data_IF_151394967186
#
_entry.id   IF_151394967186
#
_cell.length_a   1.000
_cell.length_b   1.000
_cell.length_c   1.000
_cell.angle_alpha   90.00
_cell.angle_beta   90.00
_cell.angle_gamma   90.00
#
_symmetry.space_group_name_H-M   'P 1'
#
loop_
_entity.id
_entity.type
_entity.pdbx_description
1 polymer ?
#
# COMPACT_ATOMS: atom_id res chain seq x y z
N UNK A 1 9.00 -8.40 5.99
CA UNK A 1 9.60 -9.59 5.34
C UNK A 1 9.70 -11.03 6.14
N UNK A 2 9.03 -12.00 5.84
CA UNK A 2 9.24 -13.53 5.77
C UNK A 2 9.06 -14.47 5.11
N UNK A 3 10.29 -15.35 5.48
CA UNK A 3 11.49 -16.13 4.55
C UNK A 3 10.46 -17.39 4.85
N UNK A 4 9.56 -18.21 3.89
CA UNK A 4 8.97 -19.60 3.96
C UNK A 4 9.96 -20.36 3.47
N UNK A 5 10.19 -21.70 3.89
CA UNK A 5 11.08 -22.61 3.41
C UNK A 5 10.52 -23.94 3.51
N UNK A 6 10.16 -24.67 1.94
CA UNK A 6 8.90 -26.12 1.56
C UNK A 6 9.77 -26.10 0.92
N UNK A 7 9.43 -27.83 0.37
CA UNK A 7 9.95 -28.57 -0.61
C UNK A 7 11.29 -28.36 -1.73
N UNK A 8 12.48 -27.92 -1.05
CA UNK A 8 13.82 -26.94 -1.40
C UNK A 8 13.40 -25.93 -2.07
N UNK A 9 12.12 -24.97 -1.73
CA UNK A 9 11.86 -23.69 -2.27
C UNK A 9 12.12 -22.95 -1.62
N UNK A 10 12.23 -21.48 -1.82
CA UNK A 10 12.34 -20.17 -0.79
C UNK A 10 11.63 -19.68 -1.60
N UNK A 11 10.46 -18.99 -0.57
CA UNK A 11 9.61 -17.78 -0.68
C UNK A 11 9.37 -16.90 -0.06
N UNK A 12 9.39 -15.35 0.23
CA UNK A 12 9.64 -14.72 0.98
C UNK A 12 7.92 -13.48 0.47
N UNK A 13 7.49 -13.55 2.15
CA UNK A 13 6.13 -13.08 2.10
C UNK A 13 6.98 -11.29 2.31
N UNK A 14 6.51 -10.31 1.79
CA UNK A 14 6.90 -9.08 1.92
C UNK A 14 8.53 -8.62 1.60
N UNK A 15 8.60 -7.54 0.78
CA UNK A 15 9.80 -7.04 0.67
C UNK A 15 9.95 -5.62 0.93
N UNK A 16 9.64 -4.99 2.50
CA UNK A 16 9.34 -3.49 2.44
C UNK A 16 10.63 -2.72 3.15
N UNK A 17 10.57 -1.64 3.14
CA UNK A 17 11.11 -0.73 3.83
C UNK A 17 10.97 -0.92 5.36
N UNK A 18 12.26 -1.01 6.44
CA UNK A 18 12.10 -1.20 7.60
C UNK A 18 12.18 0.87 8.26
N UNK A 19 11.42 1.21 8.25
CA UNK A 19 11.39 2.68 8.73
C UNK A 19 11.59 3.14 10.50
N UNK A 20 12.57 4.06 10.75
CA UNK A 20 12.73 3.86 12.28
C UNK A 20 14.17 4.54 12.66
N UNK A 21 15.26 4.63 13.40
CA UNK A 21 16.31 5.77 13.32
C UNK A 21 17.19 5.56 12.17
N UNK A 22 17.93 6.86 11.80
CA UNK A 22 18.39 6.92 10.43
C UNK A 22 19.59 5.25 9.99
N UNK A 23 19.82 5.26 10.54
CA UNK A 23 21.63 4.75 11.12
C UNK A 23 21.14 2.89 10.40
N UNK A 24 20.08 2.54 11.54
CA UNK A 24 19.29 1.54 11.66
C UNK A 24 18.45 1.43 10.47
N UNK A 25 17.60 2.11 10.15
CA UNK A 25 16.84 2.15 8.25
C UNK A 25 18.02 1.88 7.12
N UNK A 26 19.39 2.64 7.43
CA UNK A 26 20.51 2.42 6.56
C UNK A 26 20.97 1.09 6.37
N UNK A 27 20.90 0.41 7.62
CA UNK A 27 21.37 -0.79 7.86
C UNK A 27 20.78 -2.04 7.52
N UNK A 28 19.44 -1.91 8.53
CA UNK A 28 18.69 -3.45 7.99
C UNK A 28 17.73 -2.86 6.39
N UNK A 29 17.54 -2.05 5.52
CA UNK A 29 16.85 -2.13 4.22
C UNK A 29 18.70 -2.34 3.11
N UNK A 30 19.89 -2.21 4.16
CA UNK A 30 20.75 -2.66 2.63
C UNK A 30 20.92 -3.85 2.31
N UNK A 31 20.99 -5.09 3.45
CA UNK A 31 21.38 -6.27 3.24
C UNK A 31 20.14 -7.05 3.84
N UNK A 32 20.03 -8.39 3.22
CA UNK A 32 19.44 -9.07 3.12
C UNK A 32 19.29 -10.29 4.15
N UNK A 33 18.85 -11.18 5.40
CA UNK A 33 20.13 -12.12 5.62
C UNK A 33 19.73 -13.86 5.09
N UNK A 34 19.46 -13.49 3.55
CA UNK A 34 19.40 -14.55 3.24
C UNK A 34 19.63 -14.21 1.58
N UNK A 35 19.71 -14.80 0.53
CA UNK A 35 20.59 -15.18 -0.83
C UNK A 35 19.71 -14.46 -1.85
N UNK A 36 18.97 -13.47 -2.48
CA UNK A 36 18.06 -12.92 -3.09
C UNK A 36 17.80 -13.59 -4.53
N UNK A 37 19.05 -14.41 -4.87
CA UNK A 37 19.32 -15.15 -6.47
C UNK A 37 18.83 -16.73 -5.79
N UNK A 38 18.07 -17.22 -4.60
CA UNK A 38 17.43 -18.41 -4.23
C UNK A 38 16.36 -18.14 -4.14
N UNK A 39 15.71 -16.71 -4.03
CA UNK A 39 14.37 -17.48 -3.78
C UNK A 39 13.31 -17.51 -5.27
N UNK A 40 12.53 -18.24 -4.81
CA UNK A 40 11.55 -19.08 -5.94
C UNK A 40 10.54 -18.21 -6.78
N UNK A 41 10.26 -17.38 -5.45
CA UNK A 41 9.07 -16.19 -5.47
C UNK A 41 9.08 -15.49 -4.28
N UNK A 42 8.40 -14.17 -4.78
CA UNK A 42 8.30 -13.13 -3.69
C UNK A 42 6.52 -13.53 -4.28
N UNK A 43 5.92 -13.04 -2.62
CA UNK A 43 4.27 -12.39 -2.53
C UNK A 43 4.48 -11.23 -1.73
N UNK A 44 3.39 -10.28 -1.91
CA UNK A 44 3.25 -9.28 -1.62
C UNK A 44 1.63 -9.00 -1.37
N UNK A 45 1.07 -8.98 -0.20
CA UNK A 45 -0.22 -8.36 0.34
C UNK A 45 -0.50 -7.41 -0.51
N UNK A 46 0.08 -6.06 0.01
CA UNK A 46 -0.10 -4.89 -0.67
C UNK A 46 0.90 -4.14 -0.85
N UNK A 47 0.40 -2.46 -1.35
CA UNK A 47 1.84 -1.58 -1.97
C UNK A 47 2.13 -0.68 -0.80
N UNK A 48 1.82 -0.69 0.19
CA UNK A 48 3.00 0.25 1.31
C UNK A 48 3.93 -0.41 1.46
N UNK A 49 5.25 1.00 1.34
CA UNK A 49 6.28 1.02 1.43
C UNK A 49 7.10 0.13 2.58
N UNK A 50 6.62 -0.01 3.83
CA UNK A 50 7.22 -0.48 4.72
C UNK A 50 6.41 -2.69 4.25
N UNK A 51 6.07 -2.71 2.78
CA UNK A 51 5.62 -3.71 2.24
C UNK A 51 6.05 -4.09 1.35
N UNK A 52 6.10 -3.47 0.26
CA UNK A 52 6.94 -3.38 -1.24
C UNK A 52 8.14 -2.82 -1.41
N UNK A 53 8.77 -1.58 -0.66
CA UNK A 53 9.38 -0.44 -0.76
C UNK A 53 10.63 -1.01 -0.52
N UNK A 54 11.10 -2.20 -0.88
CA UNK A 54 12.60 -3.17 -0.68
C UNK A 54 12.95 -4.02 -2.00
N UNK A 55 11.81 -4.25 -2.38
CA UNK A 55 11.45 -4.93 -3.69
C UNK A 55 12.81 -4.63 -4.84
N UNK A 56 12.85 -3.48 -5.09
CA UNK A 56 13.94 -2.82 -6.05
C UNK A 56 15.15 -3.01 -5.77
N UNK A 57 15.75 -3.35 -4.58
CA UNK A 57 17.10 -3.55 -3.69
C UNK A 57 17.30 -4.58 -3.75
N UNK A 58 15.97 -5.80 -4.10
CA UNK A 58 16.15 -7.11 -3.91
C UNK A 58 16.22 -7.53 -5.34
N UNK A 59 15.66 -7.19 -6.12
CA UNK A 59 15.84 -7.18 -7.38
C UNK A 59 17.16 -6.78 -8.04
N UNK A 60 17.99 -6.16 -7.27
CA UNK A 60 19.11 -5.32 -7.84
C UNK A 60 20.57 -6.64 -7.21
N UNK A 61 19.59 -7.11 -6.07
CA UNK A 61 20.81 -7.89 -5.41
C UNK A 61 20.69 -9.50 -5.62
N UNK A 62 20.51 -9.69 -7.00
CA UNK A 62 20.15 -11.09 -7.79
C UNK A 62 18.56 -11.18 -7.73
N UNK A 63 17.50 -10.85 -7.57
CA UNK A 63 16.73 -11.59 -7.54
C UNK A 63 15.70 -11.64 -9.11
N UNK A 64 15.34 -12.85 -9.63
CA UNK A 64 15.19 -12.68 -10.79
C UNK A 64 13.69 -13.56 -11.61
N UNK A 65 12.91 -14.21 -9.70
CA UNK A 65 11.97 -14.68 -9.95
C UNK A 65 10.31 -13.50 -10.22
N UNK A 66 9.09 -13.95 -10.17
CA UNK A 66 8.63 -13.43 -10.23
C UNK A 66 7.44 -12.99 -8.55
N UNK A 67 6.94 -11.67 -8.85
CA UNK A 67 6.24 -10.96 -7.58
C UNK A 67 4.74 -11.58 -7.79
N UNK A 68 4.11 -11.79 -6.71
CA UNK A 68 2.87 -11.95 -7.37
C UNK A 68 1.98 -10.98 -6.21
N UNK A 69 0.79 -10.83 -6.50
CA UNK A 69 0.32 -9.55 -6.25
C UNK A 69 -1.25 -9.66 -6.41
N UNK A 70 -1.86 -8.49 -6.32
CA UNK A 70 -3.37 -8.63 -7.03
C UNK A 70 -3.33 -7.58 -7.95
N UNK A 71 -3.85 -7.11 -8.87
CA UNK A 71 -3.86 -6.09 -9.91
C UNK A 71 -3.83 -4.88 -9.17
N UNK A 72 -4.37 -4.27 -8.34
CA UNK A 72 -4.65 -2.80 -7.78
C UNK A 72 -3.11 -2.89 -6.79
N UNK A 73 -3.02 -4.02 -5.92
CA UNK A 73 -1.36 -3.58 -5.26
C UNK A 73 -0.57 -3.37 -6.38
N UNK A 74 -0.01 -4.01 -7.91
CA UNK A 74 0.69 -3.86 -8.84
C UNK A 74 0.69 -2.38 -9.35
N UNK A 75 -0.44 -1.87 -9.78
CA UNK A 75 -0.53 -0.81 -10.19
C UNK A 75 0.27 0.30 -9.47
N UNK A 76 -0.83 -0.17 -7.65
CA UNK A 76 -0.10 0.74 -6.71
C UNK A 76 1.27 0.40 -6.54
N UNK A 77 1.77 -0.19 -6.27
CA UNK A 77 3.53 -0.86 -6.03
C UNK A 77 3.94 0.37 -7.30
N UNK A 78 3.84 0.37 -8.80
CA UNK A 78 4.25 0.89 -9.74
C UNK A 78 4.44 2.12 -9.26
N UNK A 79 3.25 3.03 -8.52
CA UNK A 79 3.45 4.70 -8.81
C UNK A 79 4.44 4.65 -7.63
N UNK A 80 4.12 3.75 -6.63
CA UNK A 80 5.12 4.38 -4.72
C UNK A 80 6.58 3.73 -4.72
N UNK A 81 7.00 2.67 -5.39
CA UNK A 81 8.44 2.50 -6.04
C UNK A 81 8.93 3.80 -7.42
N UNK A 82 8.23 4.15 -7.85
CA UNK A 82 8.90 5.34 -8.47
C UNK A 82 9.00 6.49 -8.01
N UNK A 83 8.10 7.00 -6.90
CA UNK A 83 8.24 8.01 -6.18
C UNK A 83 9.16 8.05 -5.09
N UNK A 84 9.13 6.56 -4.49
CA UNK A 84 10.17 6.35 -3.20
C UNK A 84 11.77 6.52 -3.50
N UNK A 85 11.60 6.14 -5.11
CA UNK A 85 13.55 6.09 -6.01
C UNK A 85 13.80 7.11 -6.04
N UNK A 86 12.32 7.96 -6.01
CA UNK A 86 12.73 9.91 -7.00
C UNK A 86 13.44 10.50 -5.60
N UNK A 87 12.27 10.47 -4.28
CA UNK A 87 13.03 11.07 -3.28
C UNK A 87 13.80 10.54 -2.21
N UNK A 88 14.44 9.57 -2.49
CA UNK A 88 15.49 8.43 -2.31
C UNK A 88 16.64 8.97 -2.85
N UNK A 89 16.90 9.36 -4.35
CA UNK A 89 17.40 10.08 -4.81
C UNK A 89 17.45 11.25 -4.89
N UNK A 90 16.59 12.08 -4.54
CA UNK A 90 16.97 14.05 -3.97
C UNK A 90 17.50 13.83 -2.79
N UNK A 91 17.11 12.98 -1.76
CA UNK A 91 17.51 13.36 -0.29
C UNK A 91 19.14 12.62 -0.33
N UNK A 92 19.25 11.56 -1.24
CA UNK A 92 21.08 11.21 -1.41
C UNK A 92 21.77 12.40 -2.11
N UNK A 93 21.06 13.18 -3.01
CA UNK A 93 21.57 14.12 -3.58
C UNK A 93 22.09 15.76 -2.63
N UNK A 94 21.23 15.45 -1.85
CA UNK A 94 20.81 16.91 -1.17
C UNK A 94 22.10 16.62 0.18
N UNK A 95 21.83 15.52 0.65
CA UNK A 95 23.18 14.80 1.92
C UNK A 95 24.49 14.85 1.43
N UNK A 96 24.49 14.21 0.46
CA UNK A 96 25.86 14.13 -0.27
C UNK A 96 26.49 15.69 -0.38
N UNK A 97 25.61 16.79 -1.14
CA UNK A 97 26.16 18.06 -1.06
C UNK A 97 26.56 18.73 0.38
N UNK A 98 25.89 18.51 1.18
CA UNK A 98 26.68 18.65 2.49
C UNK A 98 27.54 18.17 3.17
N UNK A 99 27.73 16.84 2.86
CA UNK A 99 28.69 15.75 2.89
C UNK A 99 30.34 16.37 2.11
N UNK A 100 30.15 17.04 0.84
CA UNK A 100 31.11 17.36 0.48
C UNK A 100 31.83 19.14 0.82
N UNK A 101 30.76 19.83 1.32
CA UNK A 101 31.54 20.89 2.25
C UNK A 101 32.13 20.71 3.51
N UNK A 102 31.76 19.27 4.00
CA UNK A 102 32.41 18.48 5.13
C UNK A 102 33.83 17.39 4.56
N UNK A 103 34.16 17.47 3.32
CA UNK A 103 34.99 16.56 2.97
C UNK A 103 34.66 15.18 3.06
N UNK A 104 33.71 14.24 3.35
CA UNK A 104 32.98 13.41 3.09
C UNK A 104 32.30 12.56 2.17
N UNK A 105 32.00 11.31 2.16
CA UNK A 105 31.77 10.55 0.90
C UNK A 105 30.03 11.17 0.83
N UNK A 106 30.05 11.25 -0.21
CA UNK A 106 28.41 10.56 -0.99
C UNK A 106 27.53 9.59 -0.41
N UNK A 107 26.60 10.27 0.06
CA UNK A 107 25.37 8.94 0.03
C UNK A 107 24.98 8.78 -1.25
N UNK A 108 25.03 7.25 -1.15
CA UNK A 108 24.22 7.25 -2.44
C UNK A 108 22.66 6.45 -1.80
N UNK A 109 21.48 6.55 -2.51
CA UNK A 109 20.30 5.90 -2.57
C UNK A 109 20.12 4.39 -2.34
N UNK A 110 19.46 3.72 -1.77
CA UNK A 110 19.36 2.47 -1.75
C UNK A 110 18.87 2.13 -2.83
N UNK A 111 18.24 2.13 -4.17
CA UNK A 111 18.43 1.79 -5.08
C UNK A 111 17.88 3.48 -6.23
N UNK A 112 17.28 3.22 -7.56
CA UNK A 112 17.01 3.77 -8.55
C UNK A 112 16.08 3.56 -9.45
N UNK A 113 15.16 4.92 -9.69
CA UNK A 113 14.04 4.65 -10.64
C UNK A 113 14.25 3.44 -11.80
N UNK A 114 15.42 3.27 -12.47
CA UNK A 114 15.60 2.07 -12.72
C UNK A 114 15.49 0.89 -12.39
N UNK A 115 15.68 0.91 -11.07
CA UNK A 115 15.49 -0.83 -10.39
C UNK A 115 14.55 -0.79 -9.85
N UNK A 116 13.59 0.54 -9.78
CA UNK A 116 11.99 0.13 -9.69
C UNK A 116 11.48 -0.17 -10.68
N UNK A 117 11.46 0.34 -12.03
CA UNK A 117 10.68 -0.16 -13.00
C UNK A 117 11.33 -1.83 -12.94
N UNK A 118 12.51 -1.94 -13.21
CA UNK A 118 12.91 -3.79 -12.94
C UNK A 118 12.28 -3.89 -12.07
N UNK A 119 11.71 -3.93 -11.19
CA UNK A 119 10.90 -4.79 -9.76
C UNK A 119 9.71 -4.83 -10.52
N UNK A 120 9.10 -3.42 -11.18
CA UNK A 120 7.67 -4.03 -11.60
C UNK A 120 7.52 -4.55 -12.47
N UNK A 121 8.40 -4.85 -13.54
CA UNK A 121 8.55 -5.85 -14.57
C UNK A 121 8.70 -7.49 -14.24
N UNK A 122 8.90 -7.62 -13.24
CA UNK A 122 8.49 -9.00 -12.17
C UNK A 122 7.10 -9.17 -11.83
N UNK A 123 6.60 -8.37 -11.83
CA UNK A 123 4.94 -8.67 -11.32
C UNK A 123 4.34 -9.50 -12.10
N UNK A 124 3.60 -10.38 -11.07
CA UNK A 124 2.71 -11.26 -11.74
C UNK A 124 1.34 -11.13 -10.91
N UNK A 125 0.65 -10.49 -11.52
CA UNK A 125 -0.97 -10.03 -10.67
C UNK A 125 -1.99 -11.01 -11.15
N UNK A 126 -2.78 -11.08 -10.08
CA UNK A 126 -3.59 -12.58 -9.78
C UNK A 126 -4.76 -11.87 -9.06
N UNK A 127 -5.97 -12.26 -9.29
CA UNK A 127 -7.76 -12.03 -8.94
C UNK A 127 -7.92 -12.89 -7.40
N UNK A 128 -8.29 -12.12 -6.57
CA UNK A 128 -9.00 -12.29 -5.50
C UNK A 128 -9.38 -14.10 -5.61
N UNK A 129 -9.24 -14.75 -5.13
CA UNK A 129 -9.76 -16.49 -5.24
C UNK A 129 -9.41 -17.07 -6.41
N UNK A 130 -8.53 -16.65 -7.01
CA UNK A 130 -7.70 -17.63 -7.86
C UNK A 130 -6.63 -18.18 -7.67
N UNK A 131 -6.72 -19.83 -6.94
CA UNK A 131 -5.27 -20.23 -7.29
C UNK A 131 -4.61 -20.44 -8.35
N UNK A 132 -3.13 -20.01 -7.72
CA UNK A 132 -2.07 -19.88 -8.75
C UNK A 132 -1.14 -21.13 -8.40
N UNK A 133 -0.61 -22.31 -8.74
CA UNK A 133 1.02 -22.33 -8.42
C UNK A 133 1.96 -21.88 -8.52
N UNK A 134 2.76 -21.61 -7.36
CA UNK A 134 3.94 -20.32 -7.25
C UNK A 134 4.94 -21.19 -7.13
N UNK A 135 5.12 -22.69 -6.61
CA UNK A 135 6.25 -22.98 -6.23
C UNK A 135 6.18 -24.43 -6.27
N UNK A 136 7.12 -25.73 -6.69
CA UNK A 136 6.64 -26.82 -5.83
C UNK A 136 5.88 -27.27 -4.94
N UNK A 137 4.97 -27.88 -4.82
CA UNK A 137 3.81 -28.21 -3.70
C UNK A 137 3.10 -26.90 -2.95
N UNK A 138 3.31 -25.57 -3.58
CA UNK A 138 2.69 -24.64 -3.22
C UNK A 138 1.82 -23.85 -4.19
N UNK A 139 0.54 -23.41 -3.73
CA UNK A 139 -0.47 -22.77 -4.37
C UNK A 139 -0.84 -21.79 -3.57
N UNK A 140 -0.83 -20.33 -4.43
CA UNK A 140 -1.26 -19.15 -3.51
C UNK A 140 -2.66 -19.16 -4.29
N UNK A 141 -3.34 -18.21 -3.25
CA UNK A 141 -4.98 -17.52 -3.76
C UNK A 141 -4.50 -16.41 -2.79
N UNK A 142 -5.42 -15.58 -3.14
CA UNK A 142 -5.46 -14.23 -2.53
C UNK A 142 -7.13 -13.55 -1.93
N UNK A 143 -7.38 -13.35 -0.69
CA UNK A 143 -8.53 -13.04 0.32
C UNK A 143 -8.44 -11.49 0.11
N UNK A 144 -9.11 -10.98 -0.11
CA UNK A 144 -9.41 -9.39 0.16
C UNK A 144 -9.19 -9.05 1.98
N UNK A 145 -8.60 -8.24 1.98
CA UNK A 145 -7.95 -7.93 3.62
C UNK A 145 -8.53 -6.31 3.54
N UNK A 146 -9.15 -5.64 3.05
CA UNK A 146 -9.74 -4.37 3.53
C UNK A 146 -9.28 -3.60 3.63
N UNK A 147 -8.21 -3.42 3.59
CA UNK A 147 -6.75 -2.55 4.41
C UNK A 147 -6.69 -0.98 3.46
N UNK A 148 -6.21 -1.49 2.12
CA UNK A 148 -6.02 -0.75 1.63
C UNK A 148 -6.37 -1.16 -0.28
N UNK A 149 -6.84 -0.29 -1.04
CA UNK A 149 -7.00 -0.51 -2.52
C UNK A 149 -5.84 -1.98 -3.01
N UNK A 150 -6.72 -3.35 -3.23
CA UNK A 150 -6.05 -4.29 -3.59
C UNK A 150 -5.67 -4.83 -2.65
N UNK A 151 -5.40 -4.26 -1.34
CA UNK A 151 -4.30 -5.43 -0.15
C UNK A 151 -5.20 -6.71 0.22
N UNK A 152 -4.35 -7.69 0.15
CA UNK A 152 -4.99 -9.09 0.34
C UNK A 152 -4.26 -9.89 1.47
N UNK A 153 -5.18 -10.84 1.92
CA UNK A 153 -4.30 -11.82 2.87
C UNK A 153 -4.01 -12.95 1.88
N UNK A 154 -2.66 -13.49 1.96
CA UNK A 154 -2.37 -14.77 1.38
C UNK A 154 -2.49 -15.62 1.92
N UNK A 155 -3.06 -16.32 1.19
CA UNK A 155 -3.61 -18.30 1.16
C UNK A 155 -2.40 -18.70 0.49
N UNK A 156 -1.65 -19.81 1.37
CA UNK A 156 -1.01 -20.57 0.95
C UNK A 156 -1.52 -22.43 0.88
N UNK A 157 -1.74 -22.71 0.27
CA UNK A 157 -2.42 -24.09 -0.25
C UNK A 157 -1.19 -25.30 -0.29
N UNK A 158 -0.32 -25.93 0.70
CA UNK A 158 0.41 -26.19 0.81
C UNK A 158 0.61 -28.12 0.98
N UNK A 159 1.79 -28.59 0.12
CA UNK A 159 1.83 -30.17 0.43
C UNK A 159 3.27 -30.22 0.41
N UNK A 160 3.64 -30.98 1.21
CA UNK A 160 4.91 -31.17 1.46
C UNK A 160 4.85 -32.23 3.09
N UNK A 161 6.04 -33.46 2.28
CA UNK A 161 5.75 -34.45 2.63
C UNK A 161 5.19 -35.44 3.00
N UNK A 162 4.49 -35.49 2.28
CA UNK A 162 2.81 -36.29 1.96
C UNK A 162 1.90 -35.10 3.06
N UNK A 163 2.20 -34.72 3.45
CA UNK A 163 1.14 -33.47 4.75
C UNK A 163 0.41 -32.72 3.72
N UNK A 164 -0.56 -32.25 3.90
CA UNK A 164 -1.49 -31.28 3.02
C UNK A 164 -1.53 -30.25 4.75
N UNK A 165 -1.75 -28.65 4.26
CA UNK A 165 -1.79 -27.69 5.46
C UNK A 165 -1.91 -26.54 4.35
N UNK A 166 -3.12 -25.80 5.24
CA UNK A 166 -3.41 -23.91 4.66
C UNK A 166 -2.37 -23.21 5.59
N UNK A 167 -1.33 -22.36 4.75
CA UNK A 167 -0.60 -21.52 5.85
C UNK A 167 -1.55 -19.85 5.44
N UNK A 168 -2.27 -19.11 6.11
CA UNK A 168 -2.45 -17.80 6.07
C UNK A 168 -1.50 -16.75 6.87
N UNK A 169 -1.17 -16.34 5.73
CA UNK A 169 -0.70 -14.55 6.27
C UNK A 169 -1.43 -13.19 5.91
N UNK A 170 -1.30 -12.63 7.01
CA UNK A 170 -3.05 -11.87 6.75
C UNK A 170 -2.10 -10.39 5.94
N UNK A 171 -1.46 -9.68 5.81
CA UNK A 171 -1.01 -8.64 5.62
C UNK A 171 -1.03 -8.45 6.38
N UNK A 172 -1.74 -6.32 6.16
CA UNK A 172 -2.69 -6.31 7.01
C UNK A 172 -4.18 -6.11 7.01
N UNK A 173 -4.55 -5.98 8.48
CA UNK A 173 -5.92 -6.48 7.66
C UNK A 173 -6.83 -5.04 8.29
N UNK A 174 -7.87 -4.87 7.47
CA UNK A 174 -8.89 -3.78 7.50
C UNK A 174 -9.70 -3.64 8.42
N UNK A 175 -10.36 -2.64 9.09
CA UNK A 175 -11.39 -3.03 10.15
C UNK A 175 -13.05 -3.43 9.55
N UNK A 176 -13.36 -3.74 8.76
CA UNK A 176 -14.64 -3.74 8.26
C UNK A 176 -15.64 -2.24 8.03
N UNK A 177 -16.66 -2.13 7.71
CA UNK A 177 -17.23 -1.30 7.22
C UNK A 177 -16.12 0.07 6.47
N UNK A 178 -15.59 -0.35 5.84
CA UNK A 178 -15.10 0.85 5.10
C UNK A 178 -15.67 1.53 4.18
N UNK A 179 -15.33 2.87 4.06
CA UNK A 179 -16.28 4.04 3.73
C UNK A 179 -15.93 4.04 1.92
N UNK A 180 -14.83 3.05 1.29
CA UNK A 180 -14.62 2.62 0.01
C UNK A 180 -14.45 1.36 -0.64
N UNK A 181 -13.56 0.50 0.14
CA UNK A 181 -13.15 -0.50 0.00
C UNK A 181 -14.28 -1.66 0.51
N UNK A 182 -13.77 -2.98 -0.28
CA UNK A 182 -14.87 -4.16 0.39
C UNK A 182 -14.06 -4.56 1.91
N UNK A 183 -15.17 -5.14 2.74
CA UNK A 183 -14.55 -5.59 3.87
C UNK A 183 -13.34 -7.09 3.66
N UNK A 184 -13.06 -6.91 4.81
CA UNK A 184 -11.53 -8.38 4.92
C UNK A 184 -12.11 -9.86 4.47
N UNK A 185 -11.98 -10.41 3.56
CA UNK A 185 -12.89 -11.70 3.75
C UNK A 185 -12.49 -12.94 4.16
N UNK A 186 -13.34 -13.80 5.30
CA UNK A 186 -12.84 -14.54 6.28
C UNK A 186 -12.41 -16.00 5.58
N UNK A 187 -11.24 -16.51 5.96
CA UNK A 187 -10.57 -17.82 5.33
C UNK A 187 -11.13 -18.69 6.37
N UNK A 188 -11.42 -19.66 5.48
CA UNK A 188 -11.59 -21.27 6.22
C UNK A 188 -10.47 -21.84 6.18
N UNK A 189 -10.61 -23.03 7.32
CA UNK A 189 -9.82 -24.56 7.21
C UNK A 189 -8.00 -23.88 7.19
N UNK A 190 -7.88 -23.14 7.80
CA UNK A 190 -6.45 -22.31 8.20
C UNK A 190 -5.88 -23.66 9.35
N UNK A 191 -4.49 -23.87 8.70
CA UNK A 191 -4.10 -25.05 9.87
C UNK A 191 -3.10 -23.93 10.58
N UNK A 192 -2.76 -23.12 9.90
CA UNK A 192 -1.28 -21.96 10.53
C UNK A 192 -2.09 -20.32 10.12
N UNK A 193 -1.82 -19.39 11.19
CA UNK A 193 -2.09 -18.14 10.92
C UNK A 193 -1.20 -17.72 11.39
N UNK A 194 -0.31 -16.60 10.60
CA UNK A 194 0.64 -15.70 10.99
C UNK A 194 -0.64 -13.99 10.91
N UNK A 195 -0.76 -13.76 11.59
CA UNK A 195 -1.84 -12.43 11.63
C UNK A 195 -0.53 -11.00 11.83
N UNK A 196 -1.02 -9.58 11.36
CA UNK A 196 -0.48 -8.33 11.98
C UNK A 196 -1.20 -8.11 13.54
N UNK A 197 -0.58 -7.19 14.09
CA UNK A 197 -0.61 -6.80 15.51
C UNK A 197 -0.46 -5.48 16.08
N UNK A 198 -1.21 -4.43 14.85
CA UNK A 198 -0.13 -2.95 14.73
C UNK A 198 -1.08 -2.38 16.05
N UNK A 199 -2.69 -2.51 16.08
CA UNK A 199 -3.00 -2.02 17.01
C UNK A 199 -3.65 -3.50 18.32
N UNK A 200 -2.71 -4.57 18.61
CA UNK A 200 -3.18 -5.35 19.23
C UNK A 200 -2.91 -4.74 21.06
N UNK A 201 -2.78 -3.77 20.99
CA UNK A 201 -2.61 -3.07 22.79
C UNK A 201 -3.77 -2.44 23.44
N UNK A 202 -4.79 -1.74 21.83
CA UNK A 202 -5.62 -0.88 21.89
C UNK A 202 -7.06 -1.63 21.45
N UNK A 203 -8.13 -0.78 22.33
CA UNK A 203 -9.65 -1.03 21.78
C UNK A 203 -9.38 0.39 20.43
N UNK A 204 -10.68 0.28 19.65
CA UNK A 204 -10.32 1.29 18.89
C UNK A 204 -11.92 2.42 18.97
N UNK A 205 -11.77 3.31 19.42
CA UNK A 205 -13.44 4.35 19.31
C UNK A 205 -14.59 3.80 17.81
N UNK A 206 -15.83 3.82 18.30
CA UNK A 206 -16.67 3.81 16.76
C UNK A 206 -16.35 4.51 15.65
N UNK A 207 -16.52 4.40 14.50
CA UNK A 207 -16.61 5.37 13.37
C UNK A 207 -17.42 6.55 13.21
N UNK A 208 -18.86 5.70 13.91
CA UNK A 208 -19.72 6.84 14.47
C UNK A 208 -20.07 8.42 14.53
N UNK A 209 -18.89 9.31 14.74
CA UNK A 209 -18.50 10.55 14.78
C UNK A 209 -17.84 11.14 14.00
N UNK A 210 -16.65 10.38 13.34
CA UNK A 210 -15.47 10.83 12.51
C UNK A 210 -15.90 11.51 11.65
N UNK A 211 -17.07 11.47 10.66
CA UNK A 211 -17.19 12.40 9.91
C UNK A 211 -18.31 14.16 10.39
N UNK A 212 -18.61 13.87 11.18
CA UNK A 212 -19.43 14.96 12.42
C UNK A 212 -18.30 15.49 12.60
N UNK A 213 -17.41 14.92 13.21
CA UNK A 213 -16.42 15.74 13.64
C UNK A 213 -15.09 16.57 12.62
N UNK A 214 -15.15 16.11 11.46
CA UNK A 214 -14.41 16.64 10.18
C UNK A 214 -15.06 18.07 10.21
N UNK A 215 -16.81 17.50 10.29
CA UNK A 215 -17.66 18.91 9.51
C UNK A 215 -17.61 20.30 10.19
N UNK A 216 -17.69 19.59 11.65
CA UNK A 216 -17.18 20.58 13.22
C UNK A 216 -16.25 20.95 12.87
N UNK A 217 -15.00 20.64 12.74
CA UNK A 217 -13.76 21.18 12.76
C UNK A 217 -13.61 22.28 11.28
N UNK A 218 -13.98 21.95 10.19
CA UNK A 218 -14.15 22.67 9.21
C UNK A 218 -14.65 23.66 9.50
N UNK A 219 -15.93 23.43 9.87
CA UNK A 219 -17.05 24.77 9.90
C UNK A 219 -16.01 25.78 11.36
N UNK A 220 -16.39 25.44 12.51
CA UNK A 220 -15.68 26.44 13.14
C UNK A 220 -13.84 27.43 12.87
N UNK A 221 -13.10 25.89 12.29
CA UNK A 221 -12.21 27.09 11.15
C UNK A 221 -12.59 27.92 10.45
N UNK A 222 -13.28 27.55 9.19
CA UNK A 222 -14.01 28.47 8.13
C UNK A 222 -15.14 29.52 8.75
N UNK A 223 -15.89 29.43 9.61
CA UNK A 223 -16.28 30.63 10.64
C UNK A 223 -15.50 31.58 10.76
N UNK A 224 -14.25 31.50 11.49
CA UNK A 224 -12.51 32.09 11.62
C UNK A 224 -12.19 32.99 10.68
N UNK A 225 -12.34 32.27 9.72
CA UNK A 225 -12.02 32.69 8.31
C UNK A 225 -10.40 32.31 8.17
N UNK A 226 -10.21 30.80 8.48
CA UNK A 226 -9.02 29.96 8.82
C UNK A 226 -8.78 29.60 7.61
N UNK A 227 -7.91 28.31 7.75
CA UNK A 227 -8.00 27.85 6.79
C UNK A 227 -7.23 26.03 7.19
N UNK A 228 -7.81 25.08 6.49
CA UNK A 228 -7.68 23.71 7.03
C UNK A 228 -6.99 22.65 6.66
N UNK A 229 -5.70 22.46 6.96
CA UNK A 229 -4.57 21.80 6.48
C UNK A 229 -4.70 19.94 6.85
N UNK A 230 -5.15 19.36 6.58
CA UNK A 230 -5.29 17.75 6.47
C UNK A 230 -3.85 16.62 5.97
N UNK A 231 -2.76 16.82 7.02
CA UNK A 231 -1.44 15.87 6.58
C UNK A 231 -2.54 14.11 6.42
N UNK A 232 -2.19 13.68 5.32
CA UNK A 232 -2.62 12.13 4.86
C UNK A 232 -1.49 11.28 3.90
N UNK A 233 -1.94 10.26 4.59
CA UNK A 233 -1.37 8.81 3.45
C UNK A 233 -1.34 9.28 2.28
N UNK A 234 -0.80 9.32 0.85
CA UNK A 234 -1.40 9.58 -0.05
C UNK A 234 -2.02 8.51 -0.78
N UNK A 235 -1.68 7.53 -0.41
CA UNK A 235 -2.92 6.10 -0.75
C UNK A 235 -3.92 5.85 0.77
N UNK A 236 -4.93 5.44 0.03
CA UNK A 236 -6.22 5.15 1.16
C UNK A 236 -6.26 6.49 1.73
N UNK A 237 -5.75 7.24 2.70
CA UNK A 237 -6.01 8.17 3.92
C UNK A 237 -6.52 9.51 2.97
N UNK A 238 -5.71 9.90 2.15
CA UNK A 238 -5.86 11.19 1.15
C UNK A 238 -7.72 11.20 0.53
N UNK A 239 -7.67 10.09 -0.11
CA UNK A 239 -9.05 9.27 -0.81
C UNK A 239 -10.51 8.81 0.04
N UNK A 240 -10.04 8.92 1.28
CA UNK A 240 -11.15 8.01 2.11
C UNK A 240 -11.49 9.87 2.69
N UNK A 241 -10.83 10.96 2.89
CA UNK A 241 -11.07 12.26 3.42
C UNK A 241 -11.64 12.94 2.18
N UNK A 242 -11.38 13.20 0.99
CA UNK A 242 -11.74 13.55 -0.40
C UNK A 242 -13.10 13.18 -0.58
N UNK A 243 -13.74 11.50 -0.18
CA UNK A 243 -15.03 10.63 -0.58
C UNK A 243 -16.08 12.07 0.65
N UNK A 244 -15.31 12.06 2.32
CA UNK A 244 -16.44 12.06 2.52
C UNK A 244 -16.55 13.41 2.38
N UNK A 245 -15.61 14.71 2.26
CA UNK A 245 -15.57 16.00 1.60
C UNK A 245 -17.28 16.21 0.57
N UNK A 246 -16.23 15.01 -0.19
CA UNK A 246 -17.58 15.12 -1.17
C UNK A 246 -19.28 14.51 -0.88
N UNK A 247 -19.15 13.64 0.12
CA UNK A 247 -20.43 13.24 0.65
C UNK A 247 -20.84 14.65 1.28
N UNK A 248 -20.08 15.43 2.02
CA UNK A 248 -20.60 16.07 3.43
C UNK A 248 -20.82 17.51 2.06
N UNK A 249 -20.40 17.76 0.96
CA UNK A 249 -20.60 19.00 -0.03
C UNK A 249 -21.89 18.25 -0.98
N UNK A 250 -22.34 17.59 -1.10
CA UNK A 250 -23.45 16.96 -1.96
C UNK A 250 -24.74 16.94 -0.83
N UNK A 251 -24.41 16.83 0.86
CA UNK A 251 -25.23 17.29 1.95
C UNK A 251 -25.61 18.86 1.99
N UNK A 252 -25.01 19.21 1.34
CA UNK A 252 -25.01 21.12 1.94
C UNK A 252 -24.20 21.08 3.18
N UNK A 253 -23.65 19.99 3.59
CA UNK A 253 -22.65 20.59 4.86
C UNK A 253 -21.82 21.54 5.11
N UNK A 254 -21.22 21.51 3.99
CA UNK A 254 -19.98 22.49 4.00
C UNK A 254 -20.07 23.65 2.49
N UNK A 255 -19.94 24.93 3.37
CA UNK A 255 -19.23 26.39 2.81
C UNK A 255 -18.82 25.63 1.16
N UNK A 256 -19.59 26.33 0.13
CA UNK A 256 -18.80 26.37 -0.91
C UNK A 256 -17.34 26.97 -0.80
N UNK A 257 -15.90 26.71 -0.61
CA UNK A 257 -14.64 26.74 -0.64
C UNK A 257 -13.91 26.20 -1.29
N UNK A 258 -12.47 26.65 -2.08
CA UNK A 258 -11.91 25.60 -2.93
C UNK A 258 -11.56 24.35 -2.06
N UNK A 259 -10.99 23.36 -2.25
CA UNK A 259 -10.48 22.09 -1.73
C UNK A 259 -9.29 21.67 -2.93
N UNK A 260 -8.05 21.59 -2.16
CA UNK A 260 -6.80 21.11 -3.14
C UNK A 260 -6.25 19.71 -2.20
N UNK A 261 -5.82 19.39 -3.31
CA UNK A 261 -4.82 17.98 -3.06
C UNK A 261 -3.26 18.10 -3.80
N UNK A 262 -3.03 18.76 -2.81
CA UNK A 262 -1.24 18.95 -3.14
C UNK A 262 -0.22 17.68 -2.75
N UNK A 263 -0.36 16.94 -3.70
CA UNK A 263 0.59 15.68 -3.84
C UNK A 263 0.65 15.09 -5.13
N UNK A 264 1.32 14.99 -6.24
CA UNK A 264 1.29 13.93 -7.22
C UNK A 264 0.92 12.41 -6.81
N UNK A 265 2.10 12.17 -5.52
CA UNK A 265 1.62 10.92 -5.39
C UNK A 265 0.26 10.75 -5.92
N UNK A 266 -0.45 11.66 -4.83
CA UNK A 266 -1.94 11.52 -4.25
C UNK A 266 -3.05 10.82 -5.69
N UNK A 267 -2.50 12.53 -6.91
CA UNK A 267 -3.12 12.72 -7.70
C UNK A 267 -3.25 11.35 -8.23
N UNK A 268 -1.92 10.25 -8.67
CA UNK A 268 -1.52 9.33 -9.53
C UNK A 268 -2.30 8.06 -8.71
N UNK A 269 -2.32 7.67 -7.09
CA UNK A 269 -2.69 7.25 -6.27
C UNK A 269 -4.42 7.19 -6.51
N UNK A 270 -5.23 8.79 -6.70
CA UNK A 270 -6.54 8.46 -7.39
C UNK A 270 -7.15 8.75 -8.82
N UNK A 271 -5.86 8.31 -9.74
CA UNK A 271 -6.07 7.57 -11.14
C UNK A 271 -5.86 6.10 -10.74
N UNK A 272 -5.55 4.86 -10.14
CA UNK A 272 -4.99 4.08 -10.07
C UNK A 272 -6.40 3.62 -9.31
N UNK A 273 -7.01 4.32 -8.09
CA UNK A 273 -8.59 3.71 -7.69
C UNK A 273 -9.38 3.57 -8.31
N UNK A 274 -9.28 4.84 -9.59
CA UNK A 274 -10.68 4.74 -10.86
C UNK A 274 -10.53 3.02 -11.71
N UNK A 275 -9.12 3.06 -11.93
CA UNK A 275 -8.84 1.70 -12.48
C UNK A 275 -9.45 0.08 -11.84
N UNK A 276 -9.67 -0.02 -10.58
CA UNK A 276 -9.72 -0.67 -9.80
C UNK A 276 -11.34 -0.74 -9.05
N UNK A 277 -12.96 -1.10 -9.93
CA UNK A 277 -13.82 -0.28 -9.16
C UNK A 277 -14.26 -1.71 -8.37
N UNK A 278 -13.33 -3.24 -8.96
CA UNK A 278 -13.71 -4.13 -8.38
C UNK A 278 -13.30 -3.92 -6.71
N UNK A 279 -12.44 -3.31 -6.45
CA UNK A 279 -11.97 -3.65 -4.72
C UNK A 279 -13.15 -2.56 -3.85
N UNK A 280 -14.18 -1.90 -4.66
CA UNK A 280 -14.94 -0.99 -3.82
C UNK A 280 -16.23 -1.86 -3.29
N UNK A 281 -16.67 -1.51 -2.07
CA UNK A 281 -17.89 -1.77 -1.62
C UNK A 281 -19.08 -1.63 -2.28
N UNK A 282 -20.10 -1.93 -2.23
CA UNK A 282 -21.31 -1.48 -3.08
C UNK A 282 -22.04 0.19 -3.08
N UNK A 283 -21.31 0.56 -1.64
CA UNK A 283 -22.27 2.19 -1.67
C UNK A 283 -21.27 2.93 -2.66
N UNK A 284 -20.23 2.49 -2.79
CA UNK A 284 -19.36 3.12 -3.96
C UNK A 284 -19.64 3.04 -5.27
N UNK A 285 -20.12 1.49 -5.76
CA UNK A 285 -20.37 1.19 -6.84
C UNK A 285 -21.78 1.78 -7.44
N UNK A 286 -22.94 1.75 -6.52
CA UNK A 286 -23.93 2.66 -6.55
C UNK A 286 -23.25 4.15 -7.13
N UNK A 287 -22.67 4.49 -5.70
CA UNK A 287 -22.53 6.21 -6.38
C UNK A 287 -21.67 6.47 -7.77
N UNK A 288 -21.12 5.25 -8.11
CA UNK A 288 -20.41 5.80 -9.42
C UNK A 288 -21.31 5.55 -10.52
N UNK A 289 -22.32 4.97 -10.33
CA UNK A 289 -23.57 4.83 -11.12
C UNK A 289 -24.65 5.72 -11.25
N UNK A 290 -24.63 6.92 -10.23
CA UNK A 290 -25.57 7.64 -9.98
C UNK A 290 -24.97 8.92 -10.37
N UNK A 291 -24.11 9.17 -9.54
CA UNK A 291 -23.23 10.28 -9.13
C UNK A 291 -21.85 10.26 -9.94
N UNK A 292 -21.42 9.75 -10.79
CA UNK A 292 -20.45 9.87 -11.25
C UNK A 292 -18.84 9.63 -11.26
N UNK A 293 -18.85 10.16 -9.98
CA UNK A 293 -17.28 10.18 -9.30
C UNK A 293 -16.82 10.24 -8.12
N UNK A 294 -16.34 9.44 -6.99
CA UNK A 294 -16.57 9.80 -5.87
C UNK A 294 -15.38 10.80 -5.28
N UNK A 295 -14.59 10.78 -6.53
CA UNK A 295 -13.25 11.27 -5.64
C UNK A 295 -13.27 12.51 -6.83
N UNK A 296 -14.20 13.55 -7.16
CA UNK A 296 -14.24 14.71 -7.93
C UNK A 296 -15.13 15.66 -7.66
N UNK A 297 -15.28 16.37 -7.02
CA UNK A 297 -16.51 17.53 -6.84
C UNK A 297 -15.84 18.63 -7.66
N UNK A 298 -17.24 19.79 -7.95
CA UNK A 298 -16.84 21.12 -8.71
C UNK A 298 -15.94 22.03 -8.10
N UNK A 299 -15.74 22.24 -6.78
CA UNK A 299 -14.64 22.80 -6.13
C UNK A 299 -13.46 22.00 -5.57
N UNK A 300 -13.06 20.81 -6.27
CA UNK A 300 -11.73 19.85 -6.16
C UNK A 300 -10.66 20.31 -7.23
N UNK A 301 -9.26 20.68 -6.62
CA UNK A 301 -8.26 20.60 -7.65
C UNK A 301 -7.61 19.78 -7.37
N UNK A 302 -6.72 18.84 -7.64
CA UNK A 302 -5.82 17.99 -7.61
C UNK A 302 -4.41 18.81 -8.52
N UNK A 303 -3.37 19.05 -7.55
CA UNK A 303 -1.95 19.65 -8.09
C UNK A 303 -1.25 18.82 -8.58
N UNK A 304 -0.82 19.02 -9.84
CA UNK A 304 0.01 17.72 -10.42
C UNK A 304 1.56 18.38 -10.83
N UNK A 305 1.42 19.47 -10.87
CA UNK A 305 2.36 20.13 -10.67
C UNK A 305 2.98 22.02 -9.86
N UNK A 306 3.96 21.99 -9.21
CA UNK A 306 4.08 23.09 -8.41
C UNK A 306 4.71 24.28 -9.46
#
# INVERSE_FOLDING_TARGET
MYLLSVNDQQILLECGLFQGRREETIERNRSFSFDPSKLSAVVLSHAHIDHCGNLPNLVRQGFSGNIYSTFATRDLAAIMLADSAHIQQYDAKFVSRKRAKKGLDPVLPLYSIKDAERAVSQFVAVNYQRPMPIAPGVTLSFADAGHILGSAQVILDVVEGGRRFRYLFSGDIGRGDHEILRDPEPVSDVDFLQIESTYGNRQHADKTFAKDELQSVIQETLGKNGKVIIPAFSVGRTQMIVYTLHQLSLEGALPKVPIFVDSPLSVNATEVFRLHPECFNQDIYDFLHEKANPFGMENLTYIRHL
#
